data_IF_942964700757
#
_entry.id   IF_942964700757
#
_cell.length_a   1.000
_cell.length_b   1.000
_cell.length_c   1.000
_cell.angle_alpha   90.00
_cell.angle_beta   90.00
_cell.angle_gamma   90.00
#
_symmetry.space_group_name_H-M   'P 1'
#
loop_
_entity.id
_entity.type
_entity.pdbx_description
1 polymer ?
#
# COMPACT_ATOMS: atom_id res chain seq x y z
N UNK A 1 -2.20 -10.87 21.12
CA UNK A 1 -1.96 -9.17 20.82
C UNK A 1 -1.08 -8.93 21.42
N UNK A 2 -0.31 -7.41 21.02
CA UNK A 2 0.58 -6.71 21.55
C UNK A 2 0.02 -5.39 21.91
N UNK A 3 -0.37 -5.08 23.02
CA UNK A 3 -0.70 -3.84 23.32
C UNK A 3 0.04 -2.68 23.53
N UNK A 4 1.03 -2.65 22.75
CA UNK A 4 2.16 -1.41 23.32
C UNK A 4 2.46 -1.29 21.56
N UNK A 5 2.06 -1.71 20.51
CA UNK A 5 2.10 -1.63 19.28
C UNK A 5 1.74 -0.41 18.79
N UNK A 6 2.10 0.59 18.64
CA UNK A 6 1.85 1.76 18.57
C UNK A 6 2.58 2.71 17.11
N UNK A 7 1.61 3.36 16.21
CA UNK A 7 1.55 4.31 15.37
C UNK A 7 1.41 3.85 13.82
N UNK A 8 1.32 4.82 12.86
CA UNK A 8 1.00 3.97 11.35
C UNK A 8 2.10 3.44 10.55
N UNK A 9 1.52 2.84 9.57
CA UNK A 9 2.79 2.27 8.51
C UNK A 9 1.81 2.10 7.35
N UNK A 10 2.95 2.32 6.19
CA UNK A 10 2.19 2.01 5.00
C UNK A 10 3.16 0.81 4.30
N UNK A 11 2.57 0.38 3.43
CA UNK A 11 2.67 -1.13 2.96
C UNK A 11 2.78 -1.37 1.23
N UNK A 12 3.48 -1.56 0.80
CA UNK A 12 3.43 -2.40 -0.83
C UNK A 12 3.49 -3.52 -1.07
N UNK A 13 3.42 -4.10 -2.01
CA UNK A 13 3.28 -5.69 -2.44
C UNK A 13 4.66 -6.36 -2.34
N UNK A 14 5.18 -7.19 -2.21
CA UNK A 14 6.55 -8.10 -2.67
C UNK A 14 6.15 -9.23 -2.84
N UNK A 15 6.92 -9.92 -4.11
CA UNK A 15 6.73 -11.15 -4.50
C UNK A 15 7.94 -12.19 -3.89
N UNK A 16 8.91 -11.18 -3.56
CA UNK A 16 10.40 -12.12 -2.97
C UNK A 16 10.21 -12.46 -1.68
N UNK A 17 9.26 -12.02 -0.85
CA UNK A 17 9.31 -12.06 0.71
C UNK A 17 8.92 -11.27 1.43
N UNK A 18 8.50 -11.01 3.06
CA UNK A 18 8.33 -9.66 3.30
C UNK A 18 9.55 -9.05 4.04
N UNK A 19 9.33 -7.64 4.20
CA UNK A 19 10.65 -6.30 4.88
C UNK A 19 10.64 -6.73 6.28
N UNK A 20 9.81 -7.72 6.73
CA UNK A 20 9.84 -7.68 8.54
C UNK A 20 8.69 -9.35 8.53
N UNK A 21 8.92 -9.76 10.08
CA UNK A 21 8.16 -10.62 10.13
C UNK A 21 6.89 -9.85 10.54
N UNK A 22 7.15 -8.82 11.13
CA UNK A 22 5.69 -8.02 11.49
C UNK A 22 4.29 -7.68 10.25
N UNK A 23 5.56 -7.39 8.87
CA UNK A 23 4.56 -7.63 7.39
C UNK A 23 4.25 -8.37 7.00
N UNK A 24 5.11 -9.90 7.19
CA UNK A 24 4.42 -10.92 6.87
C UNK A 24 3.19 -11.34 7.69
N UNK A 25 3.18 -11.26 9.06
CA UNK A 25 2.28 -11.67 9.92
C UNK A 25 0.83 -11.12 9.38
N UNK A 26 1.17 -9.61 9.38
CA UNK A 26 0.00 -8.64 8.69
C UNK A 26 -0.39 -8.90 7.35
N UNK A 27 0.09 -9.37 6.45
CA UNK A 27 -0.40 -9.98 5.55
C UNK A 27 -0.90 -11.17 5.18
N UNK A 28 -0.44 -12.08 6.16
CA UNK A 28 -1.06 -13.15 6.44
C UNK A 28 -2.14 -13.34 6.97
N UNK A 29 -2.61 -12.38 7.75
CA UNK A 29 -3.98 -12.07 8.77
C UNK A 29 -5.26 -11.40 7.46
N UNK A 30 -4.12 -10.59 7.00
CA UNK A 30 -5.34 -9.61 6.19
C UNK A 30 -5.84 -10.23 4.82
N UNK A 31 -5.10 -11.14 4.55
CA UNK A 31 -5.22 -12.59 3.25
C UNK A 31 -6.22 -13.26 3.93
N UNK A 32 -6.75 -13.92 5.16
CA UNK A 32 -7.55 -14.41 5.50
C UNK A 32 -8.93 -13.99 5.60
N UNK A 33 -8.74 -12.69 5.29
CA UNK A 33 -10.09 -12.10 5.95
C UNK A 33 -11.05 -11.64 4.78
N UNK A 34 -10.03 -11.58 3.36
CA UNK A 34 -10.64 -11.70 2.07
C UNK A 34 -11.15 -12.62 0.94
N UNK A 35 -12.02 -12.24 0.51
CA UNK A 35 -12.19 -13.38 -0.93
C UNK A 35 -11.79 -12.43 -1.78
N UNK A 36 -10.41 -12.41 -2.33
CA UNK A 36 -9.88 -11.63 -3.49
C UNK A 36 -10.43 -11.60 -5.19
N UNK A 37 -10.95 -10.82 -5.49
CA UNK A 37 -10.78 -10.52 -6.85
C UNK A 37 -9.78 -10.17 -7.82
N UNK A 38 -10.17 -11.60 -9.07
CA UNK A 38 -8.44 -11.61 -9.47
C UNK A 38 -8.96 -11.06 -10.98
N UNK A 39 -7.96 -10.63 -11.72
CA UNK A 39 -8.63 -10.32 -13.45
C UNK A 39 -7.71 -11.21 -13.60
N UNK A 40 -9.04 -12.11 -14.96
CA UNK A 40 -8.33 -12.69 -15.68
C UNK A 40 -7.93 -12.35 -17.34
N UNK A 41 -6.55 -12.12 -17.65
CA UNK A 41 -6.11 -11.91 -18.62
C UNK A 41 -6.58 -13.14 -19.81
N UNK A 42 -6.90 -12.82 -20.87
CA UNK A 42 -7.23 -13.93 -21.85
C UNK A 42 -6.15 -13.44 -23.09
N UNK A 43 -5.46 -14.24 -23.63
CA UNK A 43 -4.47 -14.13 -24.33
C UNK A 43 -3.55 -15.46 -24.93
N UNK A 44 -3.29 -15.54 -26.50
CA UNK A 44 -3.07 -16.33 -27.51
C UNK A 44 -1.45 -17.07 -26.98
N UNK A 45 -0.73 -16.09 -26.93
CA UNK A 45 0.87 -16.71 -26.42
C UNK A 45 1.01 -17.02 -25.18
N UNK A 46 0.76 -17.90 -24.15
CA UNK A 46 1.30 -17.89 -23.02
C UNK A 46 2.55 -17.13 -22.71
N UNK A 47 3.76 -17.25 -23.09
CA UNK A 47 4.90 -16.77 -22.70
C UNK A 47 5.38 -15.56 -23.02
N UNK A 48 4.44 -14.61 -23.74
CA UNK A 48 5.23 -12.95 -23.79
C UNK A 48 3.97 -12.70 -23.14
N UNK A 49 2.81 -13.22 -23.00
CA UNK A 49 2.09 -12.90 -21.60
C UNK A 49 2.43 -12.62 -20.43
N UNK A 50 2.92 -14.09 -19.83
CA UNK A 50 3.70 -13.78 -19.13
C UNK A 50 4.99 -12.55 -18.64
N UNK A 51 5.63 -12.79 -19.78
CA UNK A 51 6.62 -11.67 -19.73
C UNK A 51 6.24 -10.00 -19.32
N UNK A 52 5.21 -9.60 -20.43
CA UNK A 52 4.51 -8.51 -20.47
C UNK A 52 3.72 -8.17 -18.85
N UNK A 53 3.19 -9.46 -18.80
CA UNK A 53 2.61 -9.29 -16.90
C UNK A 53 3.80 -8.69 -15.90
N UNK A 54 4.38 -9.59 -16.01
CA UNK A 54 5.71 -9.37 -15.24
C UNK A 54 6.78 -8.25 -14.95
N UNK A 55 6.49 -7.54 -15.86
CA UNK A 55 7.19 -6.16 -16.46
C UNK A 55 6.26 -5.28 -16.16
N UNK A 56 4.91 -5.11 -16.20
CA UNK A 56 3.80 -4.05 -15.77
C UNK A 56 3.32 -4.14 -14.13
N UNK A 57 3.47 -5.85 -13.85
CA UNK A 57 3.23 -5.61 -12.19
C UNK A 57 4.93 -5.28 -11.70
N UNK A 58 5.87 -5.71 -12.02
CA UNK A 58 7.19 -4.87 -11.65
C UNK A 58 7.44 -3.20 -11.70
N UNK A 59 6.95 -2.71 -13.07
CA UNK A 59 6.55 -1.22 -12.82
C UNK A 59 5.71 -0.85 -11.92
N UNK A 60 4.79 -1.37 -11.65
CA UNK A 60 3.70 -1.16 -10.88
C UNK A 60 4.00 -1.22 -9.46
N UNK A 61 4.96 -2.12 -8.60
CA UNK A 61 5.50 -2.59 -7.49
C UNK A 61 6.17 -1.03 -7.40
N UNK A 62 6.90 -0.46 -8.62
CA UNK A 62 7.69 0.43 -8.30
C UNK A 62 6.93 1.69 -7.94
N UNK A 63 5.96 1.82 -8.58
CA UNK A 63 5.27 3.20 -8.54
C UNK A 63 4.50 3.31 -7.55
N UNK A 64 3.98 1.45 -6.82
CA UNK A 64 2.78 1.49 -5.68
C UNK A 64 4.47 1.87 -4.58
N UNK A 65 5.49 1.70 -4.61
CA UNK A 65 6.78 2.03 -3.72
C UNK A 65 6.80 3.58 -3.58
N UNK A 66 7.02 4.21 -4.79
CA UNK A 66 6.67 5.68 -4.95
C UNK A 66 5.79 6.49 -3.76
N UNK A 67 4.68 6.38 -4.51
CA UNK A 67 3.17 6.38 -4.20
C UNK A 67 3.45 6.60 -2.17
N UNK A 68 3.65 4.83 -1.76
CA UNK A 68 3.95 4.88 -0.27
C UNK A 68 4.51 5.06 0.06
N UNK A 69 5.61 6.09 -0.21
CA UNK A 69 6.77 6.62 1.01
C UNK A 69 6.35 8.48 0.68
N UNK A 70 5.52 8.48 -0.45
CA UNK A 70 4.91 9.87 -0.63
C UNK A 70 4.01 10.07 0.75
N UNK A 71 3.22 8.92 0.82
CA UNK A 71 2.30 8.85 2.03
C UNK A 71 2.52 8.91 2.97
N UNK A 72 3.49 8.45 3.41
CA UNK A 72 4.72 7.53 4.90
C UNK A 72 4.78 9.10 5.24
N UNK A 73 5.33 9.97 3.72
CA UNK A 73 6.29 11.03 4.56
C UNK A 73 5.39 12.23 5.04
N UNK A 74 3.87 12.28 5.03
CA UNK A 74 3.13 12.84 5.51
C UNK A 74 2.37 12.48 6.42
N UNK A 75 2.24 11.31 6.53
CA UNK A 75 1.68 10.51 7.98
C UNK A 75 2.48 10.60 8.98
N UNK A 76 4.19 10.87 9.20
CA UNK A 76 5.19 11.17 9.93
C UNK A 76 5.31 12.61 10.38
N UNK A 77 4.64 13.64 9.70
CA UNK A 77 3.80 14.99 10.27
C UNK A 77 2.95 14.86 11.15
N UNK A 78 1.90 13.68 11.69
CA UNK A 78 0.72 13.71 12.17
C UNK A 78 0.81 12.86 12.93
N UNK A 79 1.71 12.03 13.46
CA UNK A 79 1.83 10.54 14.45
C UNK A 79 3.25 10.10 14.16
N UNK A 80 3.83 9.55 15.42
CA UNK A 80 4.21 8.31 15.64
C UNK A 80 4.26 6.99 14.44
N UNK A 81 5.65 6.99 13.28
CA UNK A 81 5.38 5.94 12.37
C UNK A 81 5.92 4.81 13.50
N UNK A 82 5.01 3.32 13.19
CA UNK A 82 5.68 2.46 13.64
C UNK A 82 6.67 1.78 12.65
N UNK A 83 6.72 1.99 11.86
CA UNK A 83 7.99 2.18 10.74
C UNK A 83 8.17 3.21 9.92
N UNK A 84 9.76 3.33 9.85
CA UNK A 84 10.27 4.97 9.59
C UNK A 84 10.25 4.50 7.73
N UNK A 85 10.03 3.39 7.11
CA UNK A 85 10.19 2.92 5.71
C UNK A 85 9.08 2.22 5.27
N UNK A 86 8.78 2.41 4.26
CA UNK A 86 7.87 1.58 3.48
C UNK A 86 8.09 0.51 3.62
N UNK A 87 7.20 -0.53 4.14
CA UNK A 87 7.35 -2.01 4.45
C UNK A 87 6.69 -2.88 2.95
N UNK A 88 6.76 -4.04 3.11
CA UNK A 88 6.31 -4.85 2.06
C UNK A 88 6.17 -6.30 2.01
N UNK A 89 5.48 -6.96 1.53
CA UNK A 89 4.85 -8.37 2.37
C UNK A 89 3.80 -8.84 0.90
N UNK A 90 3.43 -9.83 0.72
CA UNK A 90 2.64 -10.32 0.16
C UNK A 90 1.20 -10.45 0.30
N UNK A 91 0.47 -8.92 0.23
CA UNK A 91 -0.66 -8.62 0.77
C UNK A 91 -1.33 -8.59 -0.63
N UNK A 92 -2.31 -10.06 -0.74
CA UNK A 92 -3.24 -10.55 -2.08
C UNK A 92 -4.38 -8.99 -2.52
N UNK A 93 -4.62 -8.23 -1.69
CA UNK A 93 -5.09 -6.73 -1.92
C UNK A 93 -4.75 -5.94 -2.86
N UNK A 94 -3.35 -6.14 -2.54
CA UNK A 94 -2.24 -5.28 -3.65
C UNK A 94 -1.84 -6.06 -4.75
N UNK A 95 -2.20 -6.83 -4.93
CA UNK A 95 -1.73 -7.24 -6.64
C UNK A 95 -2.42 -6.85 -7.54
N UNK A 96 -3.14 -5.95 -7.82
CA UNK A 96 -3.64 -5.56 -9.35
C UNK A 96 -1.96 -5.02 -9.78
N UNK A 97 -2.10 -6.07 -10.98
CA UNK A 97 -0.88 -5.97 -12.01
C UNK A 97 -0.61 -4.48 -12.68
N UNK A 98 -1.77 -3.78 -12.68
CA UNK A 98 -1.68 -2.54 -13.71
C UNK A 98 -1.94 -0.97 -12.98
N UNK A 99 -2.16 -1.41 -11.55
CA UNK A 99 -2.69 -0.13 -10.35
C UNK A 99 -1.53 -0.09 -9.37
N UNK A 100 -0.57 0.90 -9.02
CA UNK A 100 -0.26 1.49 -8.22
C UNK A 100 -1.07 0.82 -6.58
N UNK A 101 -0.89 0.09 -5.38
CA UNK A 101 -1.57 0.12 -4.56
C UNK A 101 -0.82 0.04 -3.42
N UNK A 102 -1.08 0.86 -2.39
CA UNK A 102 -0.33 0.52 -1.03
C UNK A 102 -1.47 0.02 0.00
N UNK A 103 -1.22 -0.35 1.20
CA UNK A 103 -2.05 -0.77 2.38
C UNK A 103 -1.56 0.60 3.79
N UNK A 104 -2.69 1.53 4.07
CA UNK A 104 -2.03 2.24 5.21
C UNK A 104 -2.78 1.49 6.15
N UNK A 105 -1.60 1.44 7.58
CA UNK A 105 -2.17 1.13 8.46
C UNK A 105 -2.10 2.46 9.64
N UNK A 106 -3.34 2.78 9.71
CA UNK A 106 -3.38 4.06 10.54
C UNK A 106 -3.11 4.49 11.90
N UNK A 107 -3.11 3.26 12.53
CA UNK A 107 -3.21 2.69 14.06
C UNK A 107 -3.57 1.19 14.38
N UNK A 108 -3.50 1.06 15.48
CA UNK A 108 -3.50 -0.22 15.98
C UNK A 108 -4.37 -0.19 16.82
N UNK A 109 -5.35 -0.84 16.63
CA UNK A 109 -6.91 -0.97 17.36
C UNK A 109 -6.88 -1.15 18.59
N UNK A 110 -5.61 -2.30 18.47
CA UNK A 110 -5.20 -3.35 20.12
C UNK A 110 -4.56 -2.35 21.15
N UNK A 111 -3.94 -1.15 20.98
CA UNK A 111 -3.73 -0.37 21.73
C UNK A 111 -4.91 0.86 21.84
N UNK A 112 -5.06 0.88 23.30
CA UNK A 112 -6.12 1.45 23.97
C UNK A 112 -6.04 3.31 24.03
N UNK A 113 -4.51 3.65 23.49
CA UNK A 113 -4.85 5.20 22.88
C UNK A 113 -4.89 5.45 21.85
N UNK A 114 -4.53 4.44 20.97
CA UNK A 114 -4.81 4.55 19.11
C UNK A 114 -6.41 4.18 18.94
N UNK A 115 -7.02 3.19 19.88
CA UNK A 115 -8.27 2.96 19.61
C UNK A 115 -9.24 4.15 20.06
N UNK A 116 -8.78 5.02 20.69
CA UNK A 116 -9.66 6.31 21.33
C UNK A 116 -9.47 7.38 20.34
N UNK A 117 -7.82 7.37 19.56
CA UNK A 117 -7.77 7.84 17.70
C UNK A 117 -8.74 8.05 16.94
N UNK A 118 -8.78 6.43 16.46
CA UNK A 118 -9.37 5.66 15.85
C UNK A 118 -10.94 6.16 15.63
N UNK A 119 -11.42 6.47 16.63
CA UNK A 119 -13.07 6.78 16.87
C UNK A 119 -13.12 8.50 16.93
N UNK A 120 -11.70 8.84 16.62
CA UNK A 120 -11.90 11.01 17.01
C UNK A 120 -12.14 11.55 15.30
N UNK A 121 -13.00 11.90 15.50
CA UNK A 121 -13.57 12.75 13.86
C UNK A 121 -11.88 13.78 13.65
N UNK A 122 -11.47 14.50 14.63
CA UNK A 122 -10.46 15.60 14.30
C UNK A 122 -9.21 14.40 13.65
N UNK A 123 -8.73 13.50 14.62
CA UNK A 123 -7.70 12.43 14.40
C UNK A 123 -8.00 12.10 12.63
N UNK A 124 -9.38 11.44 12.36
CA UNK A 124 -9.80 11.02 11.37
C UNK A 124 -9.65 11.57 10.27
N UNK A 125 -9.89 13.21 10.51
CA UNK A 125 -9.58 14.24 8.93
C UNK A 125 -8.07 14.53 8.73
N UNK A 126 -7.52 14.93 9.74
CA UNK A 126 -6.12 14.69 9.91
C UNK A 126 -5.34 13.61 8.68
N UNK A 127 -5.45 12.20 9.11
CA UNK A 127 -5.25 11.49 8.43
C UNK A 127 -5.83 11.24 7.16
N UNK A 128 -6.67 11.52 7.00
CA UNK A 128 -7.44 11.82 5.61
C UNK A 128 -6.70 12.49 4.71
N UNK A 129 -6.17 13.56 5.58
CA UNK A 129 -5.63 14.87 4.74
C UNK A 129 -4.14 14.59 4.52
N UNK A 130 -3.57 13.97 5.29
CA UNK A 130 -2.18 13.76 5.27
C UNK A 130 -2.41 12.76 4.15
N UNK A 131 -3.37 11.49 3.94
CA UNK A 131 -3.39 10.48 2.91
C UNK A 131 -3.03 11.45 1.30
N UNK A 132 -4.51 12.06 1.14
CA UNK A 132 -4.23 13.16 0.50
C UNK A 132 -3.18 13.84 -0.23
N UNK A 133 -2.69 14.53 1.03
CA UNK A 133 -1.31 14.92 0.56
C UNK A 133 -0.53 14.39 0.39
N UNK A 134 -0.04 12.97 0.41
CA UNK A 134 0.91 11.86 -0.28
C UNK A 134 0.25 11.79 -1.76
N UNK A 135 -0.89 11.53 -1.88
CA UNK A 135 -1.48 11.13 -3.31
C UNK A 135 -0.93 12.41 -4.24
N UNK A 136 -1.18 13.53 -3.73
CA UNK A 136 -1.04 14.55 -4.62
C UNK A 136 0.58 15.34 -4.73
N UNK A 137 1.48 14.83 -4.00
CA UNK A 137 2.86 14.28 -4.26
C UNK A 137 3.23 13.83 -5.00
N UNK A 138 2.31 12.22 -4.60
CA UNK A 138 2.96 11.07 -5.60
C UNK A 138 2.89 11.51 -7.30
N UNK A 139 1.42 12.26 -7.67
CA UNK A 139 1.39 12.80 -8.82
C UNK A 139 1.57 14.01 -9.29
N UNK A 140 2.17 15.12 -8.86
CA UNK A 140 3.16 15.69 -9.13
C UNK A 140 4.65 15.70 -9.40
N UNK A 141 5.24 14.76 -8.82
CA UNK A 141 6.44 14.06 -9.20
C UNK A 141 6.70 12.83 -10.34
N UNK A 142 5.40 12.30 -10.25
CA UNK A 142 4.96 10.69 -11.23
C UNK A 142 3.85 11.89 -12.37
N UNK A 143 3.82 13.06 -13.13
CA UNK A 143 3.05 13.23 -13.29
C UNK A 143 2.21 12.43 -14.69
N UNK A 144 0.79 11.65 -14.48
CA UNK A 144 1.11 10.48 -15.46
C UNK A 144 0.64 11.09 -17.07
N UNK A 145 1.33 9.97 -17.72
CA UNK A 145 1.76 9.84 -19.22
C UNK A 145 0.67 10.56 -19.58
N UNK A 146 1.18 11.60 -20.72
CA UNK A 146 -0.25 11.90 -21.50
C UNK A 146 -0.79 10.54 -22.04
N UNK A 147 -1.99 10.55 -21.98
CA UNK A 147 -3.00 9.55 -22.96
C UNK A 147 -2.49 9.49 -24.39
N UNK A 148 -1.77 8.79 -24.91
CA UNK A 148 -1.28 8.66 -26.42
C UNK A 148 -2.48 8.03 -26.59
N UNK A 149 -3.50 8.32 -27.47
CA UNK A 149 -4.11 7.58 -28.12
C UNK A 149 -3.48 7.08 -29.11
N UNK A 150 -3.64 5.50 -28.89
CA UNK A 150 -3.37 4.23 -29.42
C UNK A 150 -4.16 4.61 -30.69
N UNK A 151 -3.35 5.22 -32.08
CA UNK A 151 -4.48 4.96 -33.25
C UNK A 151 -4.59 3.78 -33.54
#
# INVERSE_FOLDING_TARGET
IKPDARGSSVFALSEKGASSTAAKWLANKENQADLIGGVKLNVKDPYLAHTLLDLTQTATINDSLKLAKAVLSELGTINQLHSRGVEQAGFAVLKAPDIPSILVETAFISNPEEEKRLIDEAYQLKMANAIHAGIKRYFAKNPPLARTKLA
#
